data_IF_391000821057
#
_entry.id   IF_391000821057
#
_cell.length_a   1.000
_cell.length_b   1.000
_cell.length_c   1.000
_cell.angle_alpha   90.00
_cell.angle_beta   90.00
_cell.angle_gamma   90.00
#
_symmetry.space_group_name_H-M   'P 1'
#
loop_
_entity.id
_entity.type
_entity.pdbx_description
1 polymer ?
#
# COMPACT_ATOMS: atom_id res chain seq x y z
N UNK A 1 8.00 -9.23 22.83
CA UNK A 1 6.86 -8.27 23.44
C UNK A 1 5.88 -8.32 22.69
N UNK A 2 4.45 -8.91 23.37
CA UNK A 2 3.36 -9.32 22.85
C UNK A 2 3.21 -8.34 22.04
N UNK A 3 2.77 -7.99 21.11
CA UNK A 3 1.49 -6.95 20.63
C UNK A 3 0.21 -6.86 20.98
N UNK A 4 -0.24 -6.00 21.56
CA UNK A 4 -2.05 -5.97 22.02
C UNK A 4 -2.63 -5.94 20.39
N UNK A 5 -3.32 -6.84 20.70
CA UNK A 5 -4.68 -6.23 19.93
C UNK A 5 -5.71 -4.74 19.85
N UNK A 6 -5.82 -4.20 19.07
CA UNK A 6 -7.10 -3.72 18.78
C UNK A 6 -8.27 -3.12 18.70
N UNK A 7 -9.15 -2.71 19.38
CA UNK A 7 -10.31 -3.24 18.87
C UNK A 7 -11.34 -2.62 17.95
N UNK A 8 -11.51 -2.59 17.08
CA UNK A 8 -11.70 -1.62 15.99
C UNK A 8 -13.07 -1.03 16.39
N UNK A 9 -13.59 -1.66 16.89
CA UNK A 9 -15.05 -0.76 17.99
C UNK A 9 -14.30 0.53 18.45
N UNK A 10 -13.03 0.56 19.17
CA UNK A 10 -12.87 1.69 19.98
C UNK A 10 -11.76 2.66 18.53
N UNK A 11 -11.92 2.45 17.92
CA UNK A 11 -11.31 3.27 16.89
C UNK A 11 -12.11 4.66 16.86
N UNK A 12 -11.65 5.60 16.68
CA UNK A 12 -12.75 7.09 16.64
C UNK A 12 -13.10 7.26 15.37
N UNK A 13 -14.27 6.92 15.41
CA UNK A 13 -14.82 7.45 14.01
C UNK A 13 -15.09 5.99 12.94
N UNK A 14 -15.11 4.63 13.92
CA UNK A 14 -15.13 3.19 13.12
C UNK A 14 -17.15 3.68 13.24
N UNK A 15 -17.33 2.93 11.84
CA UNK A 15 -18.91 2.74 12.11
C UNK A 15 -19.14 1.66 11.78
N UNK A 16 -20.35 0.77 11.68
CA UNK A 16 -20.25 -0.94 10.89
C UNK A 16 -21.40 -0.63 9.73
N UNK A 17 -20.67 -0.57 9.02
CA UNK A 17 -21.73 -0.94 7.56
C UNK A 17 -22.97 -2.15 7.66
N UNK A 18 -22.67 -2.65 8.39
CA UNK A 18 -23.85 -3.50 8.15
C UNK A 18 -23.95 -4.19 10.01
N UNK A 19 -25.03 -4.76 10.00
CA UNK A 19 -25.39 -5.68 11.09
C UNK A 19 -24.10 -6.85 11.55
N UNK A 20 -23.60 -7.30 10.38
CA UNK A 20 -23.05 -8.60 10.62
C UNK A 20 -21.72 -8.45 10.42
N UNK A 21 -21.40 -7.82 10.54
CA UNK A 21 -19.30 -7.90 10.76
C UNK A 21 -18.77 -6.63 10.24
N UNK A 22 -18.89 -5.99 9.04
CA UNK A 22 -17.79 -5.19 8.56
C UNK A 22 -18.03 -3.75 9.21
N UNK A 23 -16.98 -3.26 8.80
CA UNK A 23 -16.93 -1.82 9.86
C UNK A 23 -15.86 -0.69 8.72
N UNK A 24 -16.16 0.32 8.62
CA UNK A 24 -15.85 1.17 7.69
C UNK A 24 -15.19 2.60 8.44
N UNK A 25 -13.84 2.51 8.34
CA UNK A 25 -13.28 3.63 8.73
C UNK A 25 -12.83 4.32 7.83
N UNK A 26 -13.32 6.39 8.20
CA UNK A 26 -12.40 6.99 6.72
C UNK A 26 -11.66 7.90 7.54
N UNK A 27 -10.47 8.38 7.30
CA UNK A 27 -9.19 8.83 7.87
C UNK A 27 -8.54 9.77 7.22
N UNK A 28 -8.28 10.91 7.52
CA UNK A 28 -7.09 11.75 6.46
C UNK A 28 -5.66 11.86 7.24
N UNK A 29 -4.83 11.75 7.09
CA UNK A 29 -3.32 11.50 7.45
C UNK A 29 -2.59 12.49 6.72
N UNK A 30 -1.36 12.85 7.83
CA UNK A 30 -1.17 13.92 7.05
C UNK A 30 0.89 13.08 6.70
N UNK A 31 1.29 13.80 5.79
CA UNK A 31 2.69 13.18 5.56
C UNK A 31 3.61 12.64 6.65
N UNK A 32 4.24 11.61 6.90
CA UNK A 32 5.35 11.76 7.62
C UNK A 32 4.36 10.77 9.58
N UNK A 33 2.76 10.54 9.24
CA UNK A 33 2.25 10.28 10.26
C UNK A 33 2.90 8.30 9.96
N UNK A 34 3.00 7.88 11.37
CA UNK A 34 3.40 6.57 10.98
C UNK A 34 2.59 6.06 11.89
N UNK A 35 1.67 4.58 11.94
CA UNK A 35 1.12 3.84 12.53
C UNK A 35 1.46 3.03 12.75
N UNK A 36 2.06 2.61 14.50
CA UNK A 36 2.70 1.49 14.78
C UNK A 36 2.66 0.29 14.70
N UNK A 37 3.64 -1.02 14.21
CA UNK A 37 3.08 -1.98 14.36
C UNK A 37 1.88 -2.82 15.28
N UNK A 38 1.16 -2.69 14.72
CA UNK A 38 -0.02 -3.49 15.49
C UNK A 38 -0.86 -4.83 14.66
N UNK A 39 -1.98 -5.11 15.09
CA UNK A 39 -2.59 -6.20 14.84
C UNK A 39 -4.46 -6.30 15.74
N UNK A 40 -5.12 -7.00 14.92
CA UNK A 40 -6.48 -6.68 15.02
C UNK A 40 -6.98 -8.21 14.95
N UNK A 41 -8.04 -8.66 15.30
CA UNK A 41 -9.06 -9.82 15.08
C UNK A 41 -9.39 -10.16 13.22
N UNK A 42 -10.11 -8.87 13.11
CA UNK A 42 -10.44 -8.42 11.70
C UNK A 42 -9.66 -8.78 11.25
N UNK A 43 -9.99 -9.17 9.05
CA UNK A 43 -9.32 -8.75 8.56
C UNK A 43 -9.21 -7.60 7.95
N UNK A 44 -8.57 -6.57 6.91
CA UNK A 44 -8.75 -5.51 6.65
C UNK A 44 -8.24 -5.33 4.70
N UNK A 45 -9.21 -4.21 4.35
CA UNK A 45 -8.63 -4.17 2.86
C UNK A 45 -8.43 -2.67 3.38
N UNK A 46 -6.85 -2.15 3.23
CA UNK A 46 -6.43 -1.11 3.29
C UNK A 46 -6.57 -0.71 2.09
N UNK A 47 -6.81 0.81 2.09
CA UNK A 47 -6.73 1.46 0.74
C UNK A 47 -6.95 3.07 0.85
N UNK A 48 -6.01 4.21 -0.22
CA UNK A 48 -6.30 5.70 0.12
C UNK A 48 -6.28 6.08 -1.26
N UNK A 49 -8.08 6.48 -1.32
CA UNK A 49 -8.51 7.39 -2.22
C UNK A 49 -7.58 8.47 -2.83
N UNK A 50 -6.83 9.03 -1.67
CA UNK A 50 -5.97 9.90 -2.49
C UNK A 50 -4.07 9.36 -1.81
N UNK A 51 -3.34 9.85 -2.05
CA UNK A 51 -1.58 9.65 -1.62
C UNK A 51 -1.54 8.65 -1.76
N UNK A 52 -0.37 8.74 -0.71
CA UNK A 52 0.71 6.98 -0.89
C UNK A 52 1.14 6.43 0.49
N UNK A 53 0.54 5.54 0.79
CA UNK A 53 1.20 4.90 2.01
C UNK A 53 2.04 3.17 1.61
N UNK A 54 2.68 3.23 2.79
CA UNK A 54 3.43 1.95 2.71
C UNK A 54 3.02 1.23 4.10
N UNK A 55 1.89 -0.21 3.79
CA UNK A 55 1.89 -1.07 4.56
C UNK A 55 3.65 -2.07 4.91
N UNK A 56 3.74 -2.86 5.94
CA UNK A 56 4.45 -3.13 6.16
C UNK A 56 4.37 -4.52 7.32
N UNK A 57 4.36 -5.52 6.61
CA UNK A 57 4.50 -6.66 7.08
C UNK A 57 5.24 -7.88 7.24
N UNK A 58 5.28 -8.96 7.88
CA UNK A 58 6.74 -9.49 8.07
C UNK A 58 7.05 -10.42 7.30
N UNK A 59 5.95 -10.63 5.97
CA UNK A 59 6.75 -10.77 4.65
C UNK A 59 7.25 -9.71 3.20
N UNK A 60 6.84 -8.96 4.12
CA UNK A 60 7.34 -7.67 3.26
C UNK A 60 6.86 -6.21 3.33
N UNK A 61 7.02 -5.05 2.11
CA UNK A 61 6.97 -3.66 2.53
C UNK A 61 5.64 -3.86 1.04
N UNK A 62 4.36 -3.26 1.23
CA UNK A 62 3.63 -2.84 0.17
C UNK A 62 3.37 -1.54 0.16
N UNK A 63 3.64 -1.33 -1.31
CA UNK A 63 3.66 0.41 -1.78
C UNK A 63 2.32 0.17 -2.18
N UNK A 64 1.36 1.38 -1.12
CA UNK A 64 0.02 1.36 -1.88
C UNK A 64 -0.04 2.87 -2.15
N UNK A 65 -0.43 2.71 -3.46
CA UNK A 65 -0.77 4.54 -4.22
C UNK A 65 -2.52 4.30 -4.18
N UNK A 66 -2.94 5.14 -5.24
CA UNK A 66 -4.60 5.39 -5.24
C UNK A 66 -4.98 4.21 -6.13
N UNK A 67 -4.20 3.51 -7.12
CA UNK A 67 -4.60 2.89 -7.75
C UNK A 67 -4.30 0.81 -7.18
N UNK A 68 -3.93 1.10 -6.26
CA UNK A 68 -3.70 -0.11 -5.22
C UNK A 68 -4.60 -0.20 -3.74
N UNK A 69 -4.76 -1.53 -3.20
CA UNK A 69 -4.83 -1.65 -1.94
C UNK A 69 -4.46 -2.86 -1.79
N UNK A 70 -4.45 -3.16 -0.46
CA UNK A 70 -3.71 -4.26 0.59
C UNK A 70 -4.52 -4.91 1.30
N UNK A 71 -4.50 -6.01 1.21
CA UNK A 71 -5.42 -6.88 1.95
C UNK A 71 -4.91 -7.49 2.71
N UNK A 72 -5.11 -7.49 4.03
CA UNK A 72 -4.46 -8.05 5.62
C UNK A 72 -5.16 -8.78 6.37
N UNK A 73 -4.78 -10.08 5.85
CA UNK A 73 -5.87 -10.79 7.41
C UNK A 73 -5.61 -10.82 8.12
N UNK A 74 -6.68 -11.31 9.25
CA UNK A 74 -6.75 -11.13 10.40
C UNK A 74 -5.87 -11.80 11.09
N UNK A 75 -5.39 -10.97 12.49
CA UNK A 75 -4.04 -11.28 13.52
C UNK A 75 -3.03 -10.94 12.72
N UNK A 76 -2.69 -10.33 11.73
CA UNK A 76 -1.38 -10.34 10.60
C UNK A 76 -0.82 -9.49 11.70
N UNK A 77 0.81 -9.02 12.23
CA UNK A 77 1.32 -7.80 12.06
C UNK A 77 1.64 -6.94 11.43
N UNK A 78 1.25 -6.03 11.67
CA UNK A 78 1.19 -5.00 10.43
C UNK A 78 1.53 -3.11 10.58
N UNK A 79 2.11 -2.61 10.27
CA UNK A 79 2.38 -0.90 10.27
C UNK A 79 2.27 -0.11 9.09
N UNK A 80 1.90 1.00 8.93
CA UNK A 80 1.11 1.87 8.17
C UNK A 80 2.18 3.20 8.12
N UNK A 81 3.17 3.32 7.12
CA UNK A 81 3.76 4.98 6.93
C UNK A 81 3.14 5.63 5.83
N UNK A 82 2.89 6.85 6.15
CA UNK A 82 2.25 7.87 5.46
C UNK A 82 3.27 8.30 4.63
N UNK A 83 3.43 8.26 3.02
CA UNK A 83 4.50 8.64 2.53
C UNK A 83 4.05 10.30 1.56
N UNK A 84 2.41 10.53 1.19
CA UNK A 84 2.35 11.66 1.08
C UNK A 84 0.52 11.93 1.75
N UNK A 85 0.13 12.73 2.17
CA UNK A 85 -1.51 13.36 2.50
C UNK A 85 -2.67 12.11 2.01
N UNK A 86 -3.12 11.56 2.94
CA UNK A 86 -4.00 10.27 2.07
C UNK A 86 -5.11 10.50 2.93
N UNK A 87 -6.48 10.16 1.50
CA UNK A 87 -7.59 9.84 2.50
C UNK A 87 -7.64 8.76 2.70
N UNK A 88 -7.59 8.03 3.67
CA UNK A 88 -7.58 6.40 3.59
C UNK A 88 -9.29 6.18 3.99
N UNK A 89 -9.20 5.20 3.46
CA UNK A 89 -10.92 4.12 3.62
C UNK A 89 -10.88 2.82 3.60
N UNK A 90 -10.96 2.45 4.78
CA UNK A 90 -10.78 1.11 5.10
C UNK A 90 -11.78 0.51 5.52
N UNK A 91 -11.50 -0.84 5.20
CA UNK A 91 -13.27 -1.62 5.09
C UNK A 91 -12.53 -2.95 6.24
N UNK A 92 -12.88 -2.98 7.62
CA UNK A 92 -12.92 -4.49 8.44
C UNK A 92 -13.70 -5.45 8.20
N UNK A 93 -13.49 -7.18 8.29
CA UNK A 93 -14.49 -8.03 8.19
C UNK A 93 -13.69 -8.74 9.30
N UNK A 94 -15.28 -9.05 9.95
CA UNK A 94 -15.45 -10.23 10.73
C UNK A 94 -14.89 -11.33 10.13
N UNK A 95 -14.30 -12.69 10.97
CA UNK A 95 -13.97 -13.93 10.37
C UNK A 95 -15.29 -14.74 10.63
N UNK A 96 -16.36 -13.80 11.30
CA UNK A 96 -17.64 -14.77 11.23
C UNK A 96 -18.30 -14.25 9.49
N UNK A 97 -18.12 -13.01 9.43
CA UNK A 97 -18.60 -12.53 7.97
C UNK A 97 -17.89 -13.30 6.77
N UNK A 98 -16.57 -13.12 6.85
CA UNK A 98 -16.05 -14.04 5.90
C UNK A 98 -16.07 -15.12 5.69
N UNK A 99 -16.22 -16.55 6.75
CA UNK A 99 -16.41 -17.27 6.68
C UNK A 99 -17.86 -17.79 6.17
N UNK A 100 -18.78 -16.68 6.04
CA UNK A 100 -20.27 -17.15 5.51
C UNK A 100 -20.26 -16.91 3.86
N UNK A 101 -18.99 -16.04 3.78
CA UNK A 101 -18.99 -15.93 1.77
C UNK A 101 -17.97 -17.07 1.98
N UNK A 102 -18.63 -17.33 0.28
CA UNK A 102 -17.69 -19.04 -0.28
C UNK A 102 -16.67 -18.80 -0.68
N UNK A 103 -15.62 -17.73 -0.59
CA UNK A 103 -14.55 -17.74 -1.33
C UNK A 103 -13.64 -16.96 -0.33
N UNK A 104 -13.70 -17.39 1.24
CA UNK A 104 -12.76 -16.77 2.06
C UNK A 104 -10.88 -17.64 2.18
N UNK A 105 -11.31 -18.72 1.02
CA UNK A 105 -9.80 -19.45 1.26
C UNK A 105 -8.66 -18.43 0.64
N UNK A 106 -8.89 -17.58 -0.69
CA UNK A 106 -7.89 -17.22 -0.86
C UNK A 106 -7.72 -16.00 -0.24
N UNK A 107 -8.33 -15.02 1.09
CA UNK A 107 -8.05 -14.58 1.90
C UNK A 107 -7.49 -14.60 3.02
N UNK A 108 -6.78 -15.46 3.27
CA UNK A 108 -5.93 -16.04 4.38
C UNK A 108 -4.17 -15.55 4.39
N UNK A 109 -4.35 -14.89 2.97
CA UNK A 109 -2.44 -14.41 3.31
C UNK A 109 -3.22 -13.11 2.80
N UNK A 110 -2.18 -12.29 3.43
CA UNK A 110 -2.15 -11.14 2.51
C UNK A 110 -1.66 -10.73 1.22
N UNK A 111 -1.97 -9.44 0.23
CA UNK A 111 -2.31 -9.75 -1.21
C UNK A 111 -2.19 -8.18 -1.62
N UNK A 112 -1.42 -7.67 -2.51
CA UNK A 112 -2.04 -6.49 -3.36
C UNK A 112 -3.37 -6.10 -4.32
N UNK A 113 -3.80 -5.73 -3.94
CA UNK A 113 -4.98 -5.81 -5.71
C UNK A 113 -4.86 -4.19 -6.00
N UNK A 114 -4.78 -4.45 -7.63
CA UNK A 114 -5.19 -3.54 -8.40
C UNK A 114 -6.54 -2.61 -8.09
N UNK A 115 -6.45 -1.74 -8.09
CA UNK A 115 -8.09 -1.23 -8.00
C UNK A 115 -8.29 -0.69 -9.17
N UNK A 116 -10.03 -1.54 -9.55
CA UNK A 116 -10.29 -1.20 -10.56
C UNK A 116 -11.04 0.23 -10.41
N UNK A 117 -11.37 0.26 -11.69
CA UNK A 117 -12.35 1.51 -11.36
C UNK A 117 -13.66 1.34 -10.65
N UNK A 118 -14.33 0.09 -11.21
CA UNK A 118 -15.68 -0.23 -10.17
C UNK A 118 -14.95 -0.40 -8.66
N UNK A 119 -13.40 -1.29 -8.14
CA UNK A 119 -13.86 -1.20 -7.01
C UNK A 119 -13.55 0.29 -6.38
N UNK A 120 -13.02 1.30 -7.12
CA UNK A 120 -12.90 2.19 -6.40
C UNK A 120 -13.93 3.16 -6.08
N UNK A 121 -15.33 3.24 -7.13
CA UNK A 121 -16.34 3.48 -7.18
C UNK A 121 -17.27 3.08 -5.90
N UNK A 122 -17.25 1.08 -5.92
CA UNK A 122 -18.09 0.68 -5.40
C UNK A 122 -17.19 1.33 -3.76
N UNK A 123 -15.80 1.53 -2.93
CA UNK A 123 -15.37 1.87 -1.59
C UNK A 123 -16.27 3.23 -1.46
N UNK A 124 -15.81 4.41 -2.62
CA UNK A 124 -16.16 5.42 -2.37
C UNK A 124 -17.54 5.54 -1.68
N UNK A 125 -18.34 5.13 -2.59
CA UNK A 125 -19.78 5.02 -2.44
C UNK A 125 -20.24 3.68 -1.08
N UNK A 126 -19.25 3.44 -0.61
CA UNK A 126 -20.00 3.24 1.00
C UNK A 126 -19.57 3.95 1.98
N UNK A 127 -18.96 5.20 1.74
CA UNK A 127 -18.39 6.18 2.51
C UNK A 127 -19.61 6.92 2.13
N UNK A 128 -20.27 7.59 1.20
CA UNK A 128 -20.80 8.35 0.82
C UNK A 128 -22.45 8.86 1.55
N UNK A 129 -22.47 8.16 2.81
CA UNK A 129 -23.79 8.81 4.04
C UNK A 129 -24.91 8.15 3.69
N UNK A 130 -25.04 7.51 2.11
CA UNK A 130 -26.54 6.80 2.14
C UNK A 130 -26.81 5.55 3.32
N UNK A 131 -27.61 5.68 3.82
CA UNK A 131 -27.83 4.17 5.28
C UNK A 131 -28.74 3.51 4.90
N UNK A 132 -28.88 3.04 3.42
CA UNK A 132 -29.55 1.89 2.58
C UNK A 132 -28.47 0.51 3.54
N UNK A 133 -29.00 -0.05 3.97
CA UNK A 133 -28.54 -1.41 4.45
C UNK A 133 -28.42 -2.19 3.39
N UNK A 134 -29.05 -2.82 2.51
CA UNK A 134 -29.08 -3.56 1.03
C UNK A 134 -28.29 -3.28 -0.11
N UNK A 135 -28.12 -1.41 0.02
CA UNK A 135 -27.34 -1.21 -0.59
C UNK A 135 -25.79 -1.29 -0.48
N UNK A 136 -25.36 -1.16 0.59
CA UNK A 136 -24.43 -1.34 1.75
C UNK A 136 -23.91 -2.71 1.73
N UNK A 137 -24.78 -3.50 1.63
CA UNK A 137 -24.43 -4.83 1.71
C UNK A 137 -23.88 -5.65 0.48
N UNK A 138 -24.31 -4.72 -0.76
CA UNK A 138 -24.38 -5.38 -2.49
C UNK A 138 -22.97 -4.78 -2.48
N UNK A 139 -22.31 -3.28 -2.02
CA UNK A 139 -21.39 -2.53 -2.82
C UNK A 139 -20.10 -3.37 -1.67
N UNK A 140 -20.42 -4.03 -0.71
CA UNK A 140 -19.55 -4.80 0.10
C UNK A 140 -18.98 -6.09 -0.64
N UNK A 141 -20.27 -6.66 -0.96
CA UNK A 141 -20.04 -8.12 -2.08
C UNK A 141 -19.69 -8.03 -3.13
N UNK A 142 -19.21 -6.90 -3.62
CA UNK A 142 -18.88 -6.01 -5.05
C UNK A 142 -17.98 -6.08 -4.55
N UNK A 143 -17.07 -5.29 -3.72
CA UNK A 143 -15.60 -5.07 -3.44
C UNK A 143 -15.11 -6.38 -2.87
N UNK A 144 -15.55 -7.20 -2.18
CA UNK A 144 -14.48 -8.49 -2.36
C UNK A 144 -15.01 -9.38 -3.32
N UNK A 145 -15.82 -9.27 -4.13
CA UNK A 145 -16.01 -9.90 -5.47
C UNK A 145 -14.48 -9.49 -6.37
N UNK A 146 -14.66 -8.11 -6.57
CA UNK A 146 -13.35 -7.74 -7.18
C UNK A 146 -12.19 -7.98 -6.32
N UNK A 147 -11.74 -7.96 -5.41
CA UNK A 147 -11.14 -8.18 -4.60
C UNK A 147 -10.09 -9.95 -5.50
N UNK A 148 -11.36 -10.86 -5.46
CA UNK A 148 -11.13 -12.02 -6.27
C UNK A 148 -9.88 -12.16 -7.86
N UNK A 149 -9.97 -11.34 -8.28
CA UNK A 149 -9.63 -10.78 -9.73
C UNK A 149 -8.62 -9.46 -10.21
N UNK A 150 -8.27 -9.34 -9.39
CA UNK A 150 -7.33 -8.02 -9.66
C UNK A 150 -5.77 -8.63 -8.25
N UNK A 151 -5.00 -9.51 -8.13
CA UNK A 151 -4.09 -9.94 -7.99
C UNK A 151 -2.58 -9.12 -8.24
N UNK A 152 -2.08 -8.07 -7.89
CA UNK A 152 -0.45 -7.37 -8.14
C UNK A 152 -0.39 -7.41 -7.05
N UNK A 153 1.13 -8.75 -7.67
CA UNK A 153 2.63 -8.32 -6.78
C UNK A 153 3.46 -7.41 -6.93
N UNK A 154 3.38 -6.32 -7.95
CA UNK A 154 4.05 -5.43 -9.00
C UNK A 154 4.98 -4.42 -8.03
N UNK A 155 3.67 -4.05 -7.25
CA UNK A 155 4.70 -3.18 -5.86
C UNK A 155 5.26 -3.57 -4.25
N UNK A 156 4.89 -5.13 -4.25
CA UNK A 156 5.79 -5.74 -3.23
C UNK A 156 6.64 -5.85 -2.99
N UNK A 157 7.64 -5.49 -2.04
CA UNK A 157 9.18 -5.45 -1.94
C UNK A 157 9.12 -6.78 -0.84
N UNK A 158 9.38 -8.14 -1.52
CA UNK A 158 9.02 -9.37 -0.73
C UNK A 158 10.76 -8.80 0.86
N UNK A 159 10.86 -8.98 1.92
CA UNK A 159 11.72 -8.66 2.84
C UNK A 159 12.47 -10.44 3.15
N UNK A 160 13.63 -10.44 2.62
CA UNK A 160 14.54 -11.59 3.31
C UNK A 160 14.08 -11.92 5.28
N UNK A 161 14.26 -13.03 5.51
CA UNK A 161 13.90 -13.33 7.05
C UNK A 161 15.42 -14.16 7.70
N UNK A 162 16.48 -14.15 6.62
CA UNK A 162 17.39 -14.64 7.02
C UNK A 162 18.84 -13.29 7.41
N UNK A 163 19.04 -13.33 9.10
CA UNK A 163 19.28 -11.79 9.69
C UNK A 163 20.49 -11.00 8.64
N UNK A 164 21.64 -11.35 7.90
CA UNK A 164 21.95 -10.99 7.23
C UNK A 164 21.76 -10.58 5.59
N UNK A 165 20.63 -11.32 5.15
CA UNK A 165 20.26 -11.05 4.14
C UNK A 165 19.22 -9.87 4.05
N UNK A 166 18.42 -9.79 5.79
CA UNK A 166 17.56 -8.56 5.54
C UNK A 166 18.27 -7.20 6.07
N UNK A 167 19.31 -8.28 6.34
CA UNK A 167 20.70 -6.72 6.95
C UNK A 167 20.69 -5.57 5.73
N UNK A 168 21.20 -6.61 4.65
CA UNK A 168 21.48 -6.33 3.41
C UNK A 168 20.46 -5.77 2.71
N UNK A 169 18.74 -6.16 2.52
CA UNK A 169 17.68 -5.47 2.37
C UNK A 169 17.37 -4.05 2.73
N UNK A 170 17.79 -4.22 3.90
CA UNK A 170 17.36 -3.21 5.27
C UNK A 170 18.58 -2.15 4.56
N UNK A 171 19.85 -1.84 4.28
CA UNK A 171 20.98 -0.92 3.32
C UNK A 171 20.44 -0.52 2.22
N UNK A 172 20.01 -1.34 1.44
CA UNK A 172 19.39 -0.87 0.25
C UNK A 172 17.87 -0.18 -0.01
N UNK A 173 17.46 -0.32 0.87
CA UNK A 173 15.89 0.53 0.98
C UNK A 173 15.90 1.57 2.19
N UNK A 174 17.22 1.88 3.14
CA UNK A 174 17.77 3.41 3.26
C UNK A 174 18.50 4.20 2.32
N UNK A 175 18.76 3.60 1.29
CA UNK A 175 19.19 4.59 -0.03
C UNK A 175 18.83 3.58 -1.01
N UNK A 176 18.11 4.02 -1.70
CA UNK A 176 17.71 2.97 -2.95
C UNK A 176 18.10 3.36 -4.05
N UNK A 177 19.10 4.66 -4.29
CA UNK A 177 19.68 5.63 -4.62
C UNK A 177 20.92 4.94 -5.13
N UNK A 178 21.55 4.36 -4.46
CA UNK A 178 23.30 3.92 -3.99
C UNK A 178 23.50 2.98 -5.27
N UNK A 179 24.83 2.52 -5.78
CA UNK A 179 25.11 1.79 -6.35
C UNK A 179 25.48 0.61 -5.26
N UNK A 180 24.87 -0.04 -5.11
CA UNK A 180 24.43 -1.62 -4.50
C UNK A 180 25.23 -2.54 -5.43
N UNK A 181 26.67 -2.64 -5.30
CA UNK A 181 27.64 -3.76 -5.20
C UNK A 181 27.18 -5.11 -4.67
N UNK A 182 26.47 -6.30 -4.78
CA UNK A 182 26.41 -7.06 -4.23
C UNK A 182 27.94 -8.01 -2.88
N UNK A 183 28.83 -7.75 -3.71
CA UNK A 183 30.17 -7.77 -3.30
C UNK A 183 30.43 -7.14 -1.97
N UNK A 184 30.44 -5.96 -2.34
CA UNK A 184 30.28 -4.91 -1.00
C UNK A 184 29.15 -5.19 0.09
N UNK A 185 28.41 -5.25 -0.21
CA UNK A 185 27.57 -5.34 0.39
C UNK A 185 27.48 -7.02 1.65
N UNK A 186 28.12 -8.06 0.35
CA UNK A 186 28.07 -9.36 1.42
C UNK A 186 28.99 -9.04 2.30
N UNK A 187 30.34 -8.46 1.80
CA UNK A 187 31.29 -7.80 2.88
C UNK A 187 30.89 -7.14 4.20
N UNK A 188 30.10 -6.27 4.29
CA UNK A 188 29.38 -5.44 5.26
C UNK A 188 28.60 -6.71 6.46
N UNK A 189 27.68 -7.13 5.62
CA UNK A 189 27.18 -8.18 6.31
C UNK A 189 27.49 -9.84 6.64
N UNK A 190 28.79 -9.72 6.72
CA UNK A 190 29.64 -10.91 6.63
C UNK A 190 29.28 -11.89 6.55
N UNK A 191 29.12 -12.23 4.83
CA UNK A 191 29.00 -13.39 4.14
C UNK A 191 29.85 -12.71 2.88
N UNK A 192 29.79 -13.98 1.82
CA UNK A 192 29.81 -14.27 0.26
C UNK A 192 29.04 -13.48 -0.32
N UNK A 193 29.22 -12.85 -1.30
CA UNK A 193 27.97 -12.40 -2.53
C UNK A 193 27.17 -13.71 -3.50
N UNK A 194 28.23 -14.70 -3.65
CA UNK A 194 27.23 -16.15 -3.91
C UNK A 194 26.20 -16.44 -2.75
N UNK A 195 27.03 -16.51 -1.63
CA UNK A 195 25.76 -16.65 -0.60
C UNK A 195 24.33 -15.61 -0.64
N UNK A 196 24.88 -14.51 -0.30
CA UNK A 196 23.73 -13.34 -0.09
C UNK A 196 23.08 -13.22 -1.82
N UNK A 197 23.11 -13.57 -2.72
CA UNK A 197 22.91 -13.73 -4.14
C UNK A 197 21.56 -14.86 -4.01
N UNK A 198 22.08 -16.06 -3.39
CA UNK A 198 21.19 -17.19 -3.15
C UNK A 198 19.98 -17.20 -2.22
N UNK A 199 20.50 -16.59 -1.24
CA UNK A 199 19.55 -15.76 -0.37
C UNK A 199 18.69 -15.00 -0.92
N UNK A 200 18.94 -13.90 -1.29
CA UNK A 200 17.93 -13.27 -2.43
C UNK A 200 16.96 -14.15 -2.53
N UNK A 201 17.64 -15.14 -3.64
CA UNK A 201 16.80 -15.68 -4.63
C UNK A 201 15.90 -16.69 -4.27
N UNK A 202 16.30 -17.29 -2.82
CA UNK A 202 15.47 -18.40 -2.25
C UNK A 202 14.20 -18.10 -1.83
N UNK A 203 15.00 -16.79 -0.90
CA UNK A 203 13.94 -16.16 0.12
C UNK A 203 12.79 -14.86 -0.07
N UNK A 204 13.09 -14.49 -1.22
CA UNK A 204 11.86 -13.09 -1.91
C UNK A 204 11.78 -13.75 -3.28
N UNK A 205 12.26 -14.63 -3.41
CA UNK A 205 11.74 -15.12 -4.87
C UNK A 205 12.43 -14.17 -6.86
N UNK A 206 13.25 -13.56 -6.06
CA UNK A 206 13.90 -12.00 -6.82
C UNK A 206 15.34 -12.37 -7.08
N UNK A 207 16.09 -12.18 -8.04
CA UNK A 207 17.53 -12.27 -7.81
C UNK A 207 17.99 -10.49 -7.30
N UNK A 208 18.58 -10.59 -6.71
CA UNK A 208 18.93 -9.12 -6.11
C UNK A 208 18.74 -8.14 -7.09
N UNK A 209 19.31 -8.06 -7.89
CA UNK A 209 19.29 -7.05 -8.90
C UNK A 209 18.05 -6.46 -9.43
N UNK A 210 17.14 -7.43 -9.66
CA UNK A 210 15.33 -7.49 -9.82
C UNK A 210 14.80 -6.72 -8.48
N UNK A 211 15.54 -7.67 -7.30
CA UNK A 211 15.17 -6.74 -6.22
C UNK A 211 15.41 -5.36 -5.71
N UNK A 212 16.65 -4.86 -6.21
CA UNK A 212 16.72 -3.68 -6.12
C UNK A 212 16.24 -2.37 -7.20
N UNK A 213 15.64 -3.44 -7.91
CA UNK A 213 14.91 -2.26 -9.12
C UNK A 213 13.72 -2.10 -8.37
N UNK A 214 12.67 -3.29 -7.93
CA UNK A 214 11.99 -3.13 -7.51
C UNK A 214 12.19 -1.98 -6.37
N UNK A 215 13.51 -1.94 -5.27
CA UNK A 215 13.33 -0.95 -4.10
C UNK A 215 13.34 0.63 -5.00
N UNK A 216 14.09 0.70 -5.86
CA UNK A 216 14.40 1.93 -6.64
C UNK A 216 12.87 2.85 -6.95
N UNK A 217 12.35 1.61 -8.17
CA UNK A 217 10.49 1.83 -8.21
C UNK A 217 9.68 2.05 -7.39
N UNK A 218 10.09 1.54 -5.92
CA UNK A 218 9.34 1.94 -4.93
C UNK A 218 9.70 3.37 -4.77
N UNK A 219 11.19 3.83 -4.37
CA UNK A 219 11.13 5.10 -4.12
C UNK A 219 11.35 6.04 -5.37
N UNK A 220 10.71 5.84 -6.53
CA UNK A 220 10.45 6.78 -7.65
C UNK A 220 8.68 6.79 -7.03
N UNK A 221 8.12 6.11 -6.91
CA UNK A 221 6.90 6.42 -6.53
C UNK A 221 6.40 7.15 -5.33
N UNK A 222 6.90 6.85 -4.19
CA UNK A 222 7.09 7.23 -3.05
C UNK A 222 7.48 8.80 -3.67
N UNK A 223 8.65 9.36 -3.80
CA UNK A 223 8.82 11.04 -4.41
C UNK A 223 7.70 11.43 -5.40
N UNK A 224 7.40 10.42 -6.56
CA UNK A 224 6.21 11.11 -7.50
C UNK A 224 4.93 11.42 -6.31
N UNK A 225 4.59 10.79 -5.69
CA UNK A 225 3.88 10.96 -4.80
C UNK A 225 3.75 11.79 -4.30
N UNK A 226 4.97 12.46 -3.49
CA UNK A 226 5.21 13.21 -2.55
C UNK A 226 5.08 14.94 -3.51
N UNK A 227 5.62 15.31 -4.31
CA UNK A 227 5.99 16.30 -5.73
C UNK A 227 5.29 15.76 -6.73
N UNK A 228 4.44 16.56 -7.17
CA UNK A 228 3.92 16.59 -8.61
C UNK A 228 4.62 16.75 -9.66
N UNK A 229 5.65 18.23 -9.14
CA UNK A 229 6.23 18.84 -10.31
C UNK A 229 7.69 17.85 -10.35
N UNK A 230 8.23 16.92 -9.63
CA UNK A 230 8.88 16.33 -9.93
C UNK A 230 9.77 15.64 -11.20
N UNK A 231 11.03 16.31 -11.67
CA UNK A 231 11.33 16.28 -13.48
C UNK A 231 11.56 14.89 -13.11
N UNK A 232 10.80 14.34 -13.64
CA UNK A 232 10.81 12.46 -14.74
C UNK A 232 12.81 12.33 -14.92
N UNK A 233 13.26 13.40 -15.67
CA UNK A 233 14.77 13.55 -16.03
C UNK A 233 15.66 13.24 -14.33
N UNK A 234 15.08 14.18 -13.87
CA UNK A 234 15.98 14.24 -12.36
C UNK A 234 16.01 13.12 -11.93
N UNK A 235 14.57 12.59 -11.86
CA UNK A 235 14.34 11.35 -10.61
C UNK A 235 14.87 10.07 -11.46
N UNK A 236 15.00 9.69 -12.98
CA UNK A 236 15.77 8.94 -13.41
C UNK A 236 17.05 8.94 -13.10
N UNK A 237 18.01 10.26 -13.14
CA UNK A 237 19.05 10.25 -12.68
C UNK A 237 19.36 9.91 -11.50
N UNK A 238 18.75 10.38 -10.20
CA UNK A 238 19.08 10.07 -8.68
C UNK A 238 18.96 8.77 -8.67
N UNK A 239 18.09 7.84 -9.36
CA UNK A 239 17.69 6.87 -9.09
C UNK A 239 19.12 5.89 -9.70
N UNK A 240 19.87 6.46 -10.45
CA UNK A 240 20.84 5.67 -10.94
C UNK A 240 20.08 4.81 -12.34
N UNK A 241 19.38 5.26 -13.05
CA UNK A 241 19.31 5.01 -14.55
C UNK A 241 20.08 5.98 -15.62
N UNK A 242 20.32 4.98 -16.36
CA UNK A 242 21.35 5.43 -17.81
C UNK A 242 20.30 6.79 -18.45
N UNK A 243 19.24 6.33 -18.64
CA UNK A 243 18.41 7.43 -19.79
C UNK A 243 17.10 7.22 -19.19
N UNK A 244 15.70 8.24 -19.71
CA UNK A 244 14.83 8.48 -18.85
C UNK A 244 13.79 7.37 -19.81
N UNK A 245 14.21 6.77 -20.57
CA UNK A 245 13.50 5.87 -21.50
C UNK A 245 13.79 4.63 -20.35
N UNK A 246 15.18 4.40 -20.39
CA UNK A 246 15.02 2.43 -19.65
C UNK A 246 14.25 3.05 -17.94
N UNK A 247 14.36 4.47 -17.50
CA UNK A 247 13.53 4.49 -15.98
C UNK A 247 12.05 4.34 -15.93
N UNK A 248 11.25 4.97 -17.72
CA UNK A 248 9.98 4.79 -17.89
C UNK A 248 9.78 3.19 -18.07
N UNK A 249 10.61 2.63 -18.79
CA UNK A 249 10.25 0.83 -18.98
C UNK A 249 10.30 0.31 -17.93
N UNK A 250 11.35 0.48 -16.47
CA UNK A 250 11.59 0.17 -15.57
C UNK A 250 10.33 0.26 -14.46
N UNK A 251 9.55 1.60 -14.78
CA UNK A 251 8.67 1.82 -13.76
C UNK A 251 7.07 1.02 -14.67
N UNK A 252 7.17 1.08 -15.85
CA UNK A 252 5.73 0.69 -16.36
C UNK A 252 6.00 -0.96 -16.55
N UNK A 253 6.75 -1.70 -16.20
CA UNK A 253 7.22 -3.11 -15.65
C UNK A 253 6.17 -3.14 -14.43
N UNK A 254 6.56 -2.57 -13.15
CA UNK A 254 6.30 -2.25 -12.35
C UNK A 254 5.17 -2.29 -11.60
N UNK A 255 4.38 -0.87 -12.29
CA UNK A 255 3.43 -0.09 -12.53
C UNK A 255 2.16 -0.46 -13.18
N UNK A 256 2.81 -0.83 -14.08
CA UNK A 256 1.44 -0.56 -15.37
C UNK A 256 1.42 0.24 -16.25
N UNK A 257 1.99 1.62 -15.68
CA UNK A 257 2.15 2.69 -16.33
C UNK A 257 3.26 3.59 -16.40
N UNK A 258 3.90 4.50 -17.29
CA UNK A 258 4.83 5.27 -17.21
C UNK A 258 5.10 6.60 -15.78
N UNK A 259 6.08 7.52 -15.81
CA UNK A 259 6.11 7.97 -14.69
C UNK A 259 5.05 9.50 -14.96
N UNK A 260 5.04 9.67 -16.03
CA UNK A 260 4.31 10.77 -16.35
C UNK A 260 2.60 10.94 -16.21
N UNK A 261 2.43 9.53 -16.86
CA UNK A 261 0.92 8.75 -16.66
C UNK A 261 0.60 8.48 -15.38
N UNK A 262 1.30 8.30 -14.45
CA UNK A 262 1.36 8.20 -12.90
C UNK A 262 0.86 9.51 -12.06
N UNK A 263 2.01 10.39 -12.62
CA UNK A 263 2.00 12.00 -11.87
C UNK A 263 0.43 12.33 -12.58
N UNK A 264 0.16 12.65 -13.59
CA UNK A 264 -1.16 12.73 -14.46
C UNK A 264 -2.14 12.18 -13.76
N UNK A 265 -2.43 11.13 -13.49
CA UNK A 265 -3.58 10.22 -13.13
C UNK A 265 -4.00 11.46 -11.62
N UNK A 266 -2.58 11.31 -11.12
CA UNK A 266 -3.28 12.55 -9.77
C UNK A 266 -3.73 13.95 -9.60
N UNK A 267 -2.87 14.79 -10.71
CA UNK A 267 -3.80 16.00 -11.00
C UNK A 267 -5.50 16.06 -11.40
N UNK A 268 -5.43 14.52 -12.42
CA UNK A 268 -7.20 14.99 -12.86
C UNK A 268 -7.67 14.53 -11.17
N UNK A 269 -7.73 13.77 -10.50
CA UNK A 269 -8.38 13.08 -9.27
C UNK A 269 -8.09 14.98 -8.66
N UNK A 270 -7.31 15.47 -8.60
CA UNK A 270 -7.55 16.89 -7.39
C UNK A 270 -8.25 17.88 -8.58
N UNK A 271 -8.50 18.29 -9.81
CA UNK A 271 -9.24 19.16 -10.40
C UNK A 271 -10.62 19.16 -10.64
N UNK A 272 -11.03 17.31 -10.29
CA UNK A 272 -12.03 16.74 -10.39
C UNK A 272 -13.18 17.33 -9.20
N UNK A 273 -12.50 17.85 -8.04
CA UNK A 273 -12.98 18.41 -6.91
C UNK A 273 -13.02 19.83 -6.59
N UNK A 274 -12.31 20.34 -7.56
CA UNK A 274 -12.42 22.12 -7.47
C UNK A 274 -13.82 22.64 -7.50
N UNK A 275 -14.84 21.98 -8.66
CA UNK A 275 -16.04 22.72 -9.40
C UNK A 275 -17.40 22.22 -8.44
N UNK A 276 -17.41 21.69 -7.38
CA UNK A 276 -18.57 21.37 -6.54
C UNK A 276 -18.41 22.59 -5.17
N UNK A 277 -19.59 23.33 -5.81
CA UNK A 277 -20.11 24.36 -5.02
C UNK A 277 -20.68 24.10 -3.58
N UNK A 278 -20.06 23.56 -2.21
CA UNK A 278 -20.86 23.30 -1.07
C UNK A 278 -20.06 22.19 -0.51
N UNK A 279 -19.32 22.67 -0.34
CA UNK A 279 -18.43 22.31 1.42
C UNK A 279 -17.36 23.84 1.76
N UNK A 280 -18.32 24.63 2.45
CA UNK A 280 -17.88 25.45 3.21
C UNK A 280 -18.07 24.77 4.85
N UNK A 281 -17.24 23.99 5.33
CA UNK A 281 -17.35 23.82 6.56
C UNK A 281 -16.56 24.39 7.38
N UNK A 282 -17.42 25.29 8.38
CA UNK A 282 -16.86 26.19 9.72
C UNK A 282 -15.67 25.05 10.35
N UNK A 283 -14.44 25.84 10.34
CA UNK A 283 -13.69 25.86 11.30
C UNK A 283 -14.01 26.25 12.46
N UNK A 284 -14.80 25.53 13.48
CA UNK A 284 -15.00 25.80 14.91
C UNK A 284 -15.67 24.72 15.31
N UNK A 285 -14.73 23.65 16.15
CA UNK A 285 -15.51 23.25 16.87
C UNK A 285 -14.30 21.66 17.44
N UNK A 286 -12.93 22.10 17.61
CA UNK A 286 -12.16 21.17 18.53
C UNK A 286 -10.93 21.72 18.88
N UNK A 287 -11.24 22.95 19.91
CA UNK A 287 -10.77 22.70 21.33
C UNK A 287 -11.77 22.91 22.37
N UNK A 288 -11.80 21.81 23.09
CA UNK A 288 -12.26 21.32 24.21
C UNK A 288 -11.73 20.11 24.43
#
# INVERSE_FOLDING_TARGET
MSIAETPIAAIRGSRPATRDGVHLVARHYRKGVRLDTHMHREAQLVYAAKGTMQVTTPKGRWLVPPDRAVWVPARLEHSIDVLADIEMRTLYFDLAWLAREERSASLDAEFVVRVSRLLHEAILALFDGGNDPDRTGLLIKLAVLELHRAEDSATFIPLPHEPRCRRAADIVLDDPTGSHEIETLAREVGTSARTLSRLFSSETQLSFKSWCQRARIAAAIERLSMDANVSVKQLASDLGYASVPAFSYAFRQVTGKTPTEFSETKVRSVSAHRDEPGYRLTLRALIL
#
